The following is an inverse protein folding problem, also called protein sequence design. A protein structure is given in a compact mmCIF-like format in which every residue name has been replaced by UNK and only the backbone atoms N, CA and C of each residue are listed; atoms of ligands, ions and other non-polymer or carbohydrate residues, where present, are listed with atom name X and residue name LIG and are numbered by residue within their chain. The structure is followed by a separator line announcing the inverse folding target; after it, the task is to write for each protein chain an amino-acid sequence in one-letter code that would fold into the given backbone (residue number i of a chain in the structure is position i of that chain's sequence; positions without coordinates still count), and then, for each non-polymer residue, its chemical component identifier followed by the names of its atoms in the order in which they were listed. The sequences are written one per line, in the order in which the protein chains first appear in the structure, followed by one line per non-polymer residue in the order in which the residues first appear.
data_IF_077013689421
#
_entry.id   IF_077013689421
#
_cell.length_a   1.000
_cell.length_b   1.000
_cell.length_c   1.000
_cell.angle_alpha   90.00
_cell.angle_beta   90.00
_cell.angle_gamma   90.00
#
_symmetry.space_group_name_H-M   'P 1'
#
loop_
_entity.id
_entity.type
_entity.pdbx_description
1 polymer ?
#
# COMPACT_ATOMS: atom_id res chain seq x y z
N UNK A 1 14.13 -2.22 -1.67
CA UNK A 1 13.28 -3.09 -0.93
C UNK A 1 11.85 -2.63 -2.03
N UNK A 2 11.21 -3.36 -2.14
CA UNK A 2 9.91 -2.64 -2.13
C UNK A 2 9.22 -2.32 -1.33
N UNK A 3 8.40 -1.91 -1.42
CA UNK A 3 7.73 -0.52 -0.05
C UNK A 3 6.10 -1.18 -0.24
N UNK A 4 5.71 -1.10 0.79
CA UNK A 4 4.34 -1.80 1.04
C UNK A 4 3.19 -0.21 0.58
N UNK A 5 3.44 0.68 0.93
CA UNK A 5 2.66 1.96 0.49
C UNK A 5 3.37 2.48 -0.30
N UNK A 6 2.92 3.55 -1.22
CA UNK A 6 3.38 4.61 -1.95
C UNK A 6 4.33 5.67 -0.77
N UNK A 7 5.52 5.90 -1.08
CA UNK A 7 6.59 6.63 0.03
C UNK A 7 5.79 7.97 -0.24
N UNK A 8 5.22 8.53 -1.84
CA UNK A 8 5.17 9.86 -2.04
C UNK A 8 3.50 10.35 -1.58
N UNK A 9 3.13 9.34 -1.38
CA UNK A 9 1.78 10.05 -1.59
C UNK A 9 0.64 8.67 -0.61
N UNK A 10 -0.32 8.82 -0.23
CA UNK A 10 -1.45 8.11 0.35
C UNK A 10 -2.42 8.38 -0.19
N UNK A 11 -2.91 9.12 -1.26
CA UNK A 11 -3.70 9.55 -2.40
C UNK A 11 -3.67 8.48 -4.29
N UNK A 12 -4.50 7.68 -4.37
CA UNK A 12 -4.63 7.29 -5.79
C UNK A 12 -5.60 8.15 -6.69
N UNK A 13 -4.83 8.19 -8.00
CA UNK A 13 -5.75 9.00 -8.75
C UNK A 13 -6.12 7.77 -10.18
N UNK A 14 -7.26 8.23 -10.67
CA UNK A 14 -7.47 7.28 -11.60
C UNK A 14 -8.00 7.71 -12.60
N UNK A 15 -7.49 7.37 -14.23
CA UNK A 15 -8.25 8.20 -15.16
C UNK A 15 -9.14 7.73 -15.85
N UNK A 16 -10.15 8.08 -16.15
CA UNK A 16 -11.71 8.10 -16.66
C UNK A 16 -11.26 8.86 -18.17
N UNK A 17 -11.36 7.70 -19.21
CA UNK A 17 -11.06 8.21 -20.71
C UNK A 17 -12.49 7.73 -21.28
N UNK A 18 -12.83 8.10 -22.56
CA UNK A 18 -13.30 7.32 -23.57
C UNK A 18 -12.70 7.39 -24.69
N UNK A 19 -12.14 6.14 -25.57
CA UNK A 19 -11.81 6.34 -26.64
C UNK A 19 -12.60 5.36 -27.58
N UNK A 20 -13.93 6.18 -28.40
CA UNK A 20 -15.17 6.27 -29.20
C UNK A 20 -15.20 4.56 -29.44
N UNK A 21 -15.16 3.35 -29.26
CA UNK A 21 -15.40 2.31 -29.16
C UNK A 21 -16.16 1.80 -27.60
N UNK A 22 -16.63 0.47 -27.74
CA UNK A 22 -17.26 0.26 -26.20
C UNK A 22 -16.34 -0.31 -25.91
N UNK A 23 -16.19 0.22 -24.75
CA UNK A 23 -14.89 -0.16 -23.26
C UNK A 23 -15.44 -1.75 -22.45
N UNK A 24 -14.45 -2.68 -22.66
CA UNK A 24 -14.41 -3.26 -22.32
C UNK A 24 -15.55 -3.56 -20.66
N UNK A 25 -16.53 -4.50 -20.71
CA UNK A 25 -17.47 -4.55 -19.42
C UNK A 25 -17.08 -5.56 -18.58
N UNK A 26 -17.76 -5.20 -17.46
CA UNK A 26 -17.44 -6.26 -16.62
C UNK A 26 -17.99 -7.82 -17.02
N UNK A 27 -17.37 -9.01 -16.89
CA UNK A 27 -17.96 -10.35 -17.08
C UNK A 27 -19.02 -10.36 -15.78
N UNK A 28 -20.16 -11.14 -15.94
CA UNK A 28 -21.53 -11.28 -15.24
C UNK A 28 -21.13 -13.09 -15.03
N UNK A 29 -21.34 -13.35 -13.94
CA UNK A 29 -21.11 -15.11 -13.94
C UNK A 29 -22.35 -15.22 -12.71
N UNK A 30 -23.26 -16.45 -13.09
CA UNK A 30 -24.13 -16.96 -12.51
C UNK A 30 -23.41 -17.70 -11.12
N UNK A 31 -24.25 -17.62 -10.00
CA UNK A 31 -24.07 -17.65 -8.70
C UNK A 31 -24.93 -18.50 -7.69
N UNK A 32 -25.78 -18.87 -8.41
CA UNK A 32 -27.10 -19.11 -7.87
C UNK A 32 -26.89 -20.55 -7.21
N UNK A 33 -27.18 -20.91 -5.83
CA UNK A 33 -26.69 -22.01 -5.48
C UNK A 33 -27.72 -23.12 -5.84
N UNK A 34 -27.20 -23.91 -6.95
CA UNK A 34 -27.38 -24.92 -7.58
C UNK A 34 -27.47 -26.73 -8.11
N UNK A 35 -26.16 -26.61 -7.55
CA UNK A 35 -25.26 -27.15 -7.01
C UNK A 35 -25.57 -28.33 -5.62
N UNK A 36 -25.95 -29.12 -5.60
CA UNK A 36 -26.10 -30.57 -4.30
C UNK A 36 -25.22 -30.61 -3.10
N UNK A 37 -23.87 -30.75 -3.63
CA UNK A 37 -22.74 -31.06 -2.87
C UNK A 37 -21.30 -30.40 -2.66
N UNK A 38 -21.78 -29.21 -2.51
CA UNK A 38 -20.40 -28.03 -3.08
C UNK A 38 -19.57 -28.06 -1.84
N UNK A 39 -18.99 -27.68 -2.08
CA UNK A 39 -17.48 -27.78 -0.66
C UNK A 39 -17.68 -26.42 -0.07
N UNK A 40 -18.44 -26.71 1.31
CA UNK A 40 -18.07 -25.31 2.24
C UNK A 40 -16.87 -24.97 3.22
N UNK A 41 -16.38 -23.39 2.59
CA UNK A 41 -15.26 -23.25 3.30
C UNK A 41 -15.72 -22.79 4.84
N UNK A 42 -15.38 -23.40 5.80
CA UNK A 42 -15.22 -22.78 7.36
C UNK A 42 -14.97 -21.32 7.59
N UNK A 43 -13.08 -21.06 6.87
CA UNK A 43 -12.33 -19.86 7.26
C UNK A 43 -11.48 -19.61 6.12
N UNK A 44 -11.00 -18.43 6.33
CA UNK A 44 -9.90 -17.94 5.01
C UNK A 44 -8.58 -17.04 6.21
N UNK A 45 -7.29 -17.47 5.40
CA UNK A 45 -6.46 -17.13 5.92
C UNK A 45 -6.57 -15.46 5.45
N UNK A 46 -6.02 -14.31 6.42
CA UNK A 46 -6.07 -13.01 6.47
C UNK A 46 -4.65 -12.60 6.99
N UNK A 47 -4.14 -11.76 6.19
CA UNK A 47 -2.60 -11.28 6.73
C UNK A 47 -2.92 -9.48 6.60
N UNK A 48 -2.53 -9.31 7.87
CA UNK A 48 -2.35 -7.03 8.25
C UNK A 48 -0.98 -7.10 8.12
N UNK A 49 -1.07 -5.79 7.47
CA UNK A 49 0.81 -5.25 7.32
C UNK A 49 0.48 -4.04 8.80
N UNK A 50 1.31 -3.81 9.46
CA UNK A 50 1.26 -2.89 10.64
C UNK A 50 2.86 -2.62 10.49
N UNK A 51 2.57 -1.45 10.44
CA UNK A 51 3.89 0.02 10.30
C UNK A 51 3.23 1.64 10.64
N UNK A 52 4.42 2.16 11.42
CA UNK A 52 4.05 3.45 11.01
C UNK A 52 5.51 3.72 10.30
N UNK A 53 5.62 5.10 10.16
CA UNK A 53 6.62 5.38 9.29
C UNK A 53 7.24 6.72 9.80
N UNK A 54 7.90 6.79 11.00
CA UNK A 54 8.47 8.26 11.92
C UNK A 54 9.94 8.92 11.81
N UNK A 55 10.64 7.91 11.34
CA UNK A 55 12.17 8.38 11.18
C UNK A 55 12.53 7.34 9.73
N UNK A 56 13.43 8.61 9.60
CA UNK A 56 14.25 8.14 8.10
C UNK A 56 15.62 8.17 8.60
N UNK A 57 16.30 6.84 8.88
CA UNK A 57 17.76 7.38 9.79
C UNK A 57 18.51 7.39 8.89
N UNK A 58 18.44 7.15 7.42
CA UNK A 58 19.76 8.06 6.65
C UNK A 58 19.28 8.98 5.96
N UNK A 59 18.36 9.76 6.05
CA UNK A 59 17.54 11.20 5.90
C UNK A 59 17.63 11.23 4.02
N UNK A 60 17.38 9.98 3.53
CA UNK A 60 17.20 10.21 2.09
C UNK A 60 16.07 9.97 1.26
N UNK A 61 14.96 10.01 2.62
CA UNK A 61 13.37 10.11 1.98
C UNK A 61 13.06 8.28 1.92
N UNK A 62 13.94 7.70 1.15
CA UNK A 62 13.76 6.23 1.98
C UNK A 62 14.19 5.75 2.92
N UNK A 63 13.56 4.02 3.19
CA UNK A 63 14.18 3.61 4.81
C UNK A 63 13.25 3.98 5.62
N UNK A 64 12.37 4.30 5.30
CA UNK A 64 11.61 4.99 6.77
C UNK A 64 11.00 3.75 7.71
N UNK A 65 11.10 3.78 8.76
CA UNK A 65 11.28 3.04 10.10
C UNK A 65 10.56 3.54 11.18
N UNK A 66 9.25 2.27 11.83
CA UNK A 66 8.70 2.83 13.03
C UNK A 66 9.28 3.93 13.94
N UNK A 67 10.15 2.81 14.63
CA UNK A 67 10.90 4.18 15.33
C UNK A 67 12.40 2.92 16.09
N UNK A 68 13.42 3.85 16.43
CA UNK A 68 14.79 3.80 17.18
C UNK A 68 14.18 2.89 18.34
N UNK A 69 15.25 1.62 18.47
CA UNK A 69 14.35 1.08 20.29
C UNK A 69 16.13 1.05 20.57
N UNK A 70 16.56 2.20 21.71
CA UNK A 70 18.05 1.93 22.36
C UNK A 70 17.69 1.02 23.55
N UNK A 71 18.54 0.20 23.76
CA UNK A 71 18.51 -0.64 24.74
C UNK A 71 20.21 -0.12 25.53
N UNK A 72 20.12 0.63 26.62
CA UNK A 72 21.61 0.78 27.69
C UNK A 72 22.17 0.13 28.02
N UNK A 73 23.60 0.20 28.28
CA UNK A 73 24.57 -0.91 28.39
C UNK A 73 24.28 -0.96 30.03
N UNK A 74 23.84 -0.46 30.84
CA UNK A 74 23.28 -0.52 32.17
C UNK A 74 21.53 -1.19 32.55
N UNK A 75 20.85 -1.38 31.68
CA UNK A 75 19.09 -2.07 31.35
C UNK A 75 19.51 -3.44 31.00
N UNK A 76 18.89 -4.11 31.33
CA UNK A 76 18.86 -6.04 30.71
C UNK A 76 17.87 -6.05 29.68
N UNK A 77 16.59 -5.34 29.85
CA UNK A 77 15.64 -5.36 28.80
C UNK A 77 15.03 -3.94 28.76
N UNK A 78 14.35 -3.67 27.24
CA UNK A 78 13.26 -2.73 26.89
C UNK A 78 12.10 -3.15 26.50
N UNK A 79 11.36 -2.77 26.59
CA UNK A 79 9.77 -2.83 26.18
C UNK A 79 8.97 -2.06 25.04
N UNK A 80 8.83 -2.42 24.08
CA UNK A 80 7.58 -1.70 23.24
C UNK A 80 6.55 -2.36 22.47
N UNK A 81 5.42 -1.62 22.46
CA UNK A 81 4.29 -2.21 22.56
C UNK A 81 3.49 -1.68 20.92
N UNK A 82 2.97 -2.51 20.35
CA UNK A 82 2.38 -2.29 19.25
C UNK A 82 0.90 -2.73 19.14
N UNK A 83 -0.07 -1.88 19.10
CA UNK A 83 -1.23 -2.47 18.83
C UNK A 83 -1.92 -2.50 18.00
N UNK A 84 -2.83 -3.52 17.90
CA UNK A 84 -3.63 -3.83 16.43
C UNK A 84 -4.70 -4.49 16.68
N UNK A 85 -5.86 -4.04 15.42
CA UNK A 85 -7.57 -5.11 16.05
C UNK A 85 -7.58 -5.81 14.62
N UNK A 86 -8.29 -6.57 15.81
CA UNK A 86 -8.27 -7.72 14.40
C UNK A 86 -9.91 -8.03 14.66
N UNK A 87 -11.40 -8.18 14.15
CA UNK A 87 -12.65 -8.56 13.58
C UNK A 87 -13.21 -10.07 13.01
N UNK A 88 -14.04 -10.89 13.49
CA UNK A 88 -14.55 -11.58 13.32
C UNK A 88 -13.15 -12.85 13.11
N UNK A 89 -12.28 -13.35 14.19
CA UNK A 89 -11.39 -14.10 13.92
C UNK A 89 -11.71 -15.91 14.06
N UNK A 90 -11.67 -16.86 13.26
CA UNK A 90 -11.81 -18.09 13.46
C UNK A 90 -11.17 -19.05 14.65
N UNK A 91 -9.82 -18.87 14.57
CA UNK A 91 -9.27 -18.99 15.57
C UNK A 91 -8.45 -18.50 16.26
N UNK A 92 -8.01 -18.79 17.51
CA UNK A 92 -6.60 -17.55 18.43
C UNK A 92 -4.98 -17.80 17.63
N UNK A 93 -4.57 -18.55 16.78
CA UNK A 93 -3.32 -19.08 16.23
C UNK A 93 -2.93 -18.36 15.43
N UNK A 94 -2.12 -17.30 15.52
CA UNK A 94 -1.66 -16.64 14.56
C UNK A 94 -0.07 -17.13 13.91
N UNK A 95 0.43 -16.40 12.90
CA UNK A 95 1.88 -15.99 12.71
C UNK A 95 2.33 -14.74 12.29
N UNK A 96 3.87 -14.46 12.60
CA UNK A 96 3.64 -12.90 12.57
C UNK A 96 5.16 -13.03 11.90
N UNK A 97 5.13 -12.39 10.79
CA UNK A 97 6.28 -12.19 9.98
C UNK A 97 7.21 -10.72 10.70
N UNK A 98 8.35 -10.66 11.13
CA UNK A 98 8.53 -9.53 11.55
C UNK A 98 9.97 -9.29 11.06
N UNK A 99 9.91 -7.23 10.58
CA UNK A 99 11.10 -7.33 10.22
C UNK A 99 11.49 -5.89 11.23
N UNK A 100 12.83 -5.67 10.84
CA UNK A 100 13.86 -4.60 11.93
C UNK A 100 15.37 -4.97 11.70
N UNK A 101 15.73 -3.66 11.87
CA UNK A 101 17.20 -3.66 11.74
C UNK A 101 17.90 -3.79 12.72
N UNK A 102 19.18 -4.39 12.92
CA UNK A 102 20.56 -4.06 13.65
C UNK A 102 21.35 -2.50 13.33
N UNK A 103 21.01 -1.52 14.83
CA UNK A 103 22.13 -0.52 14.56
C UNK A 103 23.01 -0.13 15.31
N UNK A 104 23.83 -1.29 15.49
CA UNK A 104 25.08 -1.72 15.68
C UNK A 104 25.76 -2.75 15.25
N UNK A 105 26.91 -3.02 15.32
CA UNK A 105 27.50 -4.17 15.19
C UNK A 105 27.75 -5.27 16.06
N UNK A 106 27.28 -5.23 17.55
CA UNK A 106 26.43 -6.15 18.30
C UNK A 106 25.59 -6.99 18.13
N UNK A 107 25.10 -8.05 18.93
CA UNK A 107 24.22 -9.11 18.80
C UNK A 107 23.16 -8.17 19.82
N UNK A 108 22.11 -8.38 18.96
CA UNK A 108 20.70 -8.04 19.16
C UNK A 108 19.63 -9.21 19.54
N UNK A 109 19.46 -9.03 20.49
CA UNK A 109 17.70 -9.73 21.47
C UNK A 109 16.75 -9.76 21.29
N UNK A 110 15.96 -10.21 20.77
CA UNK A 110 14.56 -9.75 20.56
C UNK A 110 13.50 -10.98 21.01
N UNK A 111 12.61 -10.96 22.22
CA UNK A 111 11.61 -11.62 22.59
C UNK A 111 10.30 -10.98 22.19
N UNK A 112 9.36 -11.43 21.13
CA UNK A 112 8.17 -11.06 21.10
C UNK A 112 7.28 -11.57 21.39
N UNK A 113 5.78 -11.02 22.26
CA UNK A 113 4.73 -11.89 23.18
C UNK A 113 3.80 -10.89 22.39
N UNK A 114 2.57 -12.29 22.45
CA UNK A 114 1.10 -11.47 21.91
C UNK A 114 0.71 -11.37 23.26
N UNK A 115 0.07 -10.49 23.58
CA UNK A 115 -0.61 -9.82 24.78
C UNK A 115 0.20 -10.58 26.36
N UNK A 116 1.69 -10.47 26.33
CA UNK A 116 2.06 -10.98 27.82
C UNK A 116 2.06 -12.42 27.16
N UNK A 117 2.39 -13.08 26.57
CA UNK A 117 2.79 -14.54 26.65
C UNK A 117 3.84 -14.52 25.06
N UNK A 118 4.82 -14.96 25.27
CA UNK A 118 6.09 -15.26 24.75
C UNK A 118 5.43 -16.22 23.45
N UNK A 119 6.26 -15.94 22.07
CA UNK A 119 6.21 -16.62 21.22
C UNK A 119 7.30 -17.04 20.17
N UNK A 120 8.25 -16.16 20.01
CA UNK A 120 9.50 -16.10 19.53
C UNK A 120 10.60 -15.41 20.57
N UNK A 121 11.75 -15.70 20.58
CA UNK A 121 12.99 -15.35 21.07
C UNK A 121 14.02 -15.70 20.65
N UNK A 122 14.82 -14.53 19.72
CA UNK A 122 15.68 -14.59 18.25
C UNK A 122 16.99 -13.51 18.64
N UNK A 123 18.20 -14.29 17.90
CA UNK A 123 19.04 -13.72 18.37
C UNK A 123 19.66 -13.49 17.00
N UNK A 124 20.11 -11.93 16.68
CA UNK A 124 21.51 -11.95 15.21
C UNK A 124 22.37 -11.02 15.66
N UNK A 125 23.47 -10.99 14.79
CA UNK A 125 24.71 -9.74 14.77
C UNK A 125 24.60 -9.13 13.65
N UNK A 126 25.44 -8.14 13.82
CA UNK A 126 25.52 -6.93 12.63
C UNK A 126 24.67 -5.73 12.60
N UNK A 127 25.07 -5.39 11.75
CA UNK A 127 24.68 -3.93 11.25
C UNK A 127 23.85 -4.40 9.84
N UNK A 128 22.76 -3.97 10.11
CA UNK A 128 21.21 -4.25 8.43
C UNK A 128 21.64 -2.78 7.60
N UNK A 129 21.94 -3.03 6.69
CA UNK A 129 22.34 -1.43 6.02
C UNK A 129 21.16 -1.65 4.58
N UNK A 130 21.24 -2.86 4.03
CA UNK A 130 20.33 -2.90 2.82
C UNK A 130 19.11 -3.58 2.76
N UNK A 131 18.94 -4.31 3.80
CA UNK A 131 17.53 -5.29 4.27
C UNK A 131 17.53 -5.39 5.20
N UNK A 132 15.96 -5.27 6.08
CA UNK A 132 16.17 -5.91 8.06
C UNK A 132 16.38 -7.21 8.12
N UNK A 133 16.63 -7.76 9.04
CA UNK A 133 16.81 -8.92 9.43
C UNK A 133 15.31 -9.09 9.46
N UNK A 134 14.71 -10.18 9.04
CA UNK A 134 13.35 -11.05 9.15
C UNK A 134 13.23 -12.46 9.75
N UNK A 135 12.05 -12.72 10.26
CA UNK A 135 11.59 -13.87 10.81
C UNK A 135 10.34 -14.36 10.77
N UNK A 136 9.80 -15.78 10.91
CA UNK A 136 8.61 -15.83 10.66
C UNK A 136 8.46 -16.80 11.98
N UNK A 137 7.20 -16.29 12.76
CA UNK A 137 7.13 -17.06 14.06
C UNK A 137 5.38 -17.30 14.76
N UNK A 138 5.05 -17.57 15.33
CA UNK A 138 3.85 -18.65 14.91
C UNK A 138 3.22 -18.88 16.43
N UNK A 139 1.79 -18.18 16.89
CA UNK A 139 1.54 -18.40 18.14
C UNK A 139 0.07 -19.02 18.56
N UNK A 140 -0.61 -19.03 19.92
CA UNK A 140 -2.07 -18.62 20.39
C UNK A 140 -2.30 -17.85 20.93
N UNK A 141 -3.14 -17.44 21.40
CA UNK A 141 -3.79 -15.94 22.32
C UNK A 141 -3.76 -14.79 21.35
N UNK A 142 -4.28 -14.85 19.61
CA UNK A 142 -4.51 -13.83 19.38
C UNK A 142 -6.47 -14.07 19.64
N UNK A 143 -6.80 -12.47 19.99
CA UNK A 143 -8.50 -12.35 19.92
C UNK A 143 -8.90 -11.35 19.37
N UNK A 144 -10.11 -11.69 19.08
CA UNK A 144 -11.26 -10.59 18.51
C UNK A 144 -11.27 -9.56 18.87
N UNK A 145 -11.04 -8.51 18.66
CA UNK A 145 -11.02 -7.11 19.19
C UNK A 145 -9.07 -6.67 19.07
N UNK A 146 -8.92 -5.45 20.27
CA UNK A 146 -7.87 -4.99 20.65
C UNK A 146 -7.01 -6.68 20.89
N UNK A 147 -5.26 -6.22 20.35
CA UNK A 147 -4.27 -7.34 20.44
C UNK A 147 -2.74 -6.30 20.85
N UNK A 148 -1.76 -6.68 21.07
CA UNK A 148 -0.94 -6.32 20.86
C UNK A 148 0.22 -6.86 21.26
N UNK A 149 1.40 -6.71 20.07
CA UNK A 149 2.65 -7.08 19.45
C UNK A 149 3.78 -6.56 20.99
N UNK A 150 4.32 -7.01 22.42
CA UNK A 150 5.53 -6.47 22.63
C UNK A 150 6.77 -7.02 22.29
N UNK A 151 7.73 -5.98 21.71
CA UNK A 151 9.22 -6.25 21.44
C UNK A 151 9.76 -6.28 22.89
N UNK A 152 10.40 -7.51 23.60
CA UNK A 152 11.37 -7.06 24.08
C UNK A 152 12.59 -7.30 23.99
N UNK A 153 13.55 -5.80 23.79
CA UNK A 153 14.57 -6.15 23.26
C UNK A 153 15.48 -6.54 24.75
N UNK A 154 16.28 -7.67 24.40
CA UNK A 154 17.26 -7.71 25.45
C UNK A 154 18.27 -8.19 25.62
N UNK A 155 18.93 -8.07 26.74
CA UNK A 155 20.74 -8.49 26.57
C UNK A 155 21.61 -9.67 25.90
N UNK A 156 21.73 -9.82 24.60
CA UNK A 156 22.78 -10.51 23.87
C UNK A 156 24.40 -10.28 24.10
N UNK A 157 24.66 -9.24 25.06
CA UNK A 157 25.58 -8.57 25.24
C UNK A 157 26.10 -6.67 25.74
N UNK A 158 26.38 -6.16 25.42
CA UNK A 158 26.57 -4.53 25.35
C UNK A 158 25.34 -3.53 25.39
N UNK A 159 25.46 -2.72 25.71
CA UNK A 159 24.59 -1.63 24.83
C UNK A 159 23.77 -1.89 23.47
N UNK A 160 22.56 -1.75 23.08
CA UNK A 160 22.24 -1.95 21.96
C UNK A 160 21.36 -1.07 21.29
N UNK A 161 21.05 -1.29 19.49
CA UNK A 161 20.37 -0.33 18.82
C UNK A 161 19.84 -1.03 18.07
N UNK A 162 18.48 -1.06 17.68
CA UNK A 162 17.66 -1.49 16.78
C UNK A 162 16.82 -0.65 16.10
N UNK A 163 16.35 -0.81 15.03
CA UNK A 163 14.91 0.02 13.94
C UNK A 163 14.25 -1.09 13.83
N UNK A 164 12.21 -1.05 14.20
CA UNK A 164 11.45 -1.35 14.49
C UNK A 164 10.83 -0.94 12.82
N UNK A 165 10.95 -2.31 11.64
CA UNK A 165 10.06 -1.36 10.46
C UNK A 165 8.27 -1.77 10.91
N UNK A 166 8.14 -3.11 10.45
CA UNK A 166 6.91 -3.47 10.84
C UNK A 166 6.36 -5.37 10.73
N UNK A 167 5.55 -5.42 11.20
CA UNK A 167 4.71 -6.35 11.68
C UNK A 167 3.82 -6.84 10.43
N UNK A 168 3.72 -8.48 9.65
CA UNK A 168 2.74 -8.79 8.87
C UNK A 168 1.98 -9.69 10.12
N UNK A 169 0.94 -9.65 10.72
CA UNK A 169 0.08 -10.68 11.41
C UNK A 169 -1.08 -11.39 10.19
N UNK A 170 -0.75 -12.73 10.11
CA UNK A 170 -1.55 -13.81 9.43
C UNK A 170 -2.28 -14.37 10.38
N UNK A 171 -3.72 -14.45 9.67
CA UNK A 171 -4.75 -15.67 10.95
C UNK A 171 -5.74 -15.99 10.36
N UNK A 172 -6.63 -16.93 11.03
CA UNK A 172 -8.16 -17.37 10.10
C UNK A 172 -9.40 -16.16 10.38
N UNK A 173 -9.76 -16.00 9.53
CA UNK A 173 -11.19 -14.70 10.08
C UNK A 173 -12.43 -15.70 9.40
N UNK A 174 -13.50 -15.55 10.58
CA UNK A 174 -14.48 -16.36 9.48
C UNK A 174 -14.92 -15.54 8.66
N UNK A 175 -16.09 -16.14 7.62
CA UNK A 175 -16.76 -15.69 6.65
C UNK A 175 -18.02 -14.45 7.15
N UNK A 176 -17.81 -13.73 7.83
CA UNK A 176 -18.24 -12.74 8.03
C UNK A 176 -18.21 -11.05 8.13
N UNK A 177 -19.03 -10.65 7.42
CA UNK A 177 -19.07 -9.20 7.12
C UNK A 177 -18.69 -7.94 8.34
N UNK A 178 -18.16 -7.10 8.40
CA UNK A 178 -18.28 -5.76 9.22
C UNK A 178 -18.30 -4.47 8.50
N UNK A 179 -19.48 -4.11 8.61
CA UNK A 179 -20.04 -2.64 8.35
C UNK A 179 -20.27 -3.09 6.75
N UNK A 180 -20.91 -4.19 6.18
CA UNK A 180 -21.60 -4.55 4.88
C UNK A 180 -20.21 -4.47 4.39
N UNK A 181 -19.12 -5.07 4.48
CA UNK A 181 -18.34 -5.38 3.58
C UNK A 181 -17.43 -6.70 4.05
N UNK A 182 -17.09 -7.76 3.30
CA UNK A 182 -16.09 -8.50 3.44
C UNK A 182 -15.57 -8.39 2.41
N UNK A 183 -13.90 -8.63 2.54
CA UNK A 183 -12.77 -9.33 1.53
C UNK A 183 -12.59 -10.64 2.07
N UNK A 184 -12.56 -11.41 1.48
CA UNK A 184 -12.13 -12.99 1.34
C UNK A 184 -11.38 -13.46 0.21
N UNK A 185 -10.65 -15.00 0.70
CA UNK A 185 -9.93 -15.68 0.01
C UNK A 185 -10.13 -17.02 0.37
N UNK A 186 -10.09 -18.48 -1.13
CA UNK A 186 -9.57 -19.74 -0.69
C UNK A 186 -8.80 -20.09 0.23
N UNK A 187 -8.10 -20.77 1.02
CA UNK A 187 -6.94 -21.47 1.28
C UNK A 187 -6.42 -21.69 0.73
N UNK A 188 -5.08 -22.18 0.90
CA UNK A 188 -4.04 -22.47 0.04
C UNK A 188 -3.91 -23.92 -0.57
N UNK A 189 -4.39 -24.58 0.89
CA UNK A 189 -4.53 -25.99 1.01
C UNK A 189 -6.47 -26.44 1.10
N UNK A 190 -7.03 -25.52 0.26
CA UNK A 190 -8.64 -25.89 -0.01
C UNK A 190 -8.36 -26.70 -1.50
N UNK A 191 -9.42 -27.54 -1.58
CA UNK A 191 -9.75 -28.21 -2.74
C UNK A 191 -10.32 -27.86 -3.84
N UNK A 192 -9.71 -27.66 -4.52
CA UNK A 192 -9.64 -27.28 -6.35
C UNK A 192 -10.30 -27.84 -7.42
N UNK A 193 -10.23 -27.76 -8.30
CA UNK A 193 -11.74 -28.26 -9.28
C UNK A 193 -12.28 -28.63 -9.04
N UNK A 194 -13.36 -27.76 -8.34
CA UNK A 194 -15.08 -28.25 -7.38
C UNK A 194 -15.62 -27.00 -7.05
N UNK A 195 -16.92 -27.06 -6.69
CA UNK A 195 -17.76 -25.78 -6.75
C UNK A 195 -17.82 -25.47 -5.14
N UNK A 196 -17.42 -23.66 -4.99
CA UNK A 196 -17.93 -23.91 -3.54
C UNK A 196 -19.15 -23.37 -3.36
N UNK A 197 -19.62 -23.10 -1.74
CA UNK A 197 -20.50 -22.57 -1.19
C UNK A 197 -20.19 -21.79 -0.80
N UNK A 198 -20.38 -20.59 -0.44
CA UNK A 198 -20.00 -19.48 0.33
C UNK A 198 -21.18 -18.91 1.12
N UNK A 199 -20.99 -19.12 2.51
CA UNK A 199 -22.24 -18.95 3.33
C UNK A 199 -21.76 -17.35 4.34
N UNK A 200 -21.80 -16.23 3.74
CA UNK A 200 -21.08 -14.91 4.10
C UNK A 200 -21.90 -14.11 5.41
N UNK A 201 -21.65 -14.09 6.44
CA UNK A 201 -23.04 -13.91 7.85
C UNK A 201 -22.33 -12.22 7.68
N UNK A 202 -23.07 -11.50 8.61
CA UNK A 202 -23.12 -10.19 9.13
C UNK A 202 -23.28 -8.77 7.85
N UNK A 203 -24.35 -9.41 6.79
CA UNK A 203 -24.76 -8.35 6.22
C UNK A 203 -25.76 -7.78 6.68
N UNK A 204 -25.90 -6.66 6.67
CA UNK A 204 -27.33 -5.60 7.13
C UNK A 204 -28.47 -5.66 5.75
N UNK A 205 -27.52 -5.70 4.34
CA UNK A 205 -28.19 -5.51 2.97
C UNK A 205 -27.70 -6.64 2.41
N UNK A 206 -28.59 -6.78 0.97
CA UNK A 206 -27.89 -7.85 0.11
C UNK A 206 -26.71 -6.69 -0.70
N UNK A 207 -25.65 -7.40 -1.00
CA UNK A 207 -24.48 -6.93 -0.86
C UNK A 207 -24.20 -7.55 -2.68
N UNK A 208 -23.31 -6.36 -3.42
CA UNK A 208 -22.59 -6.68 -4.80
C UNK A 208 -21.28 -7.78 -4.36
N UNK A 209 -21.29 -8.91 -5.02
CA UNK A 209 -19.92 -9.79 -5.07
C UNK A 209 -19.17 -9.71 -6.25
N UNK A 210 -18.01 -9.29 -6.26
CA UNK A 210 -17.04 -9.52 -7.20
C UNK A 210 -15.91 -10.44 -6.98
N UNK A 211 -15.92 -11.08 -7.96
CA UNK A 211 -14.44 -11.77 -8.03
C UNK A 211 -13.36 -11.20 -8.73
N UNK A 212 -12.11 -10.01 -7.12
CA UNK A 212 -10.76 -9.84 -7.60
C UNK A 212 -9.90 -10.46 -8.20
N UNK A 213 -9.80 -11.78 -8.08
CA UNK A 213 -8.33 -12.57 -8.39
C UNK A 213 -7.96 -12.06 -9.33
N UNK A 214 -8.24 -11.32 -10.77
CA UNK A 214 -7.06 -10.50 -11.43
C UNK A 214 -7.66 -9.31 -11.16
N UNK A 215 -7.07 -8.24 -10.96
CA UNK A 215 -7.10 -6.87 -10.84
C UNK A 215 -7.44 -6.25 -12.20
N UNK A 216 -7.14 -6.38 -13.61
CA UNK A 216 -7.58 -6.56 -14.74
C UNK A 216 -9.03 -6.83 -15.41
N UNK A 217 -9.17 -7.71 -14.48
CA UNK A 217 -10.19 -8.54 -14.88
C UNK A 217 -11.38 -9.51 -14.14
N UNK A 218 -11.89 -8.02 -13.26
CA UNK A 218 -13.00 -8.47 -12.26
C UNK A 218 -14.22 -8.78 -12.73
N UNK A 219 -14.85 -9.59 -12.39
CA UNK A 219 -16.11 -10.29 -12.48
C UNK A 219 -16.95 -9.71 -11.52
N UNK A 220 -18.61 -9.84 -12.15
CA UNK A 220 -19.43 -9.86 -10.96
C UNK A 220 -20.48 -11.21 -10.88
N UNK A 221 -20.51 -11.52 -9.53
CA UNK A 221 -21.02 -12.41 -9.21
C UNK A 221 -22.61 -12.60 -8.72
N UNK A 222 -23.61 -12.90 -9.51
CA UNK A 222 -25.00 -12.84 -9.41
C UNK A 222 -26.16 -14.04 -9.01
N UNK A 223 -27.09 -14.06 -8.59
CA UNK A 223 -28.23 -14.83 -8.35
C UNK A 223 -27.63 -15.15 -6.75
N UNK A 224 -27.00 -14.97 -6.09
CA UNK A 224 -26.91 -14.74 -4.50
C UNK A 224 -28.11 -14.71 -3.98
N UNK A 225 -28.20 -15.67 -3.09
CA UNK A 225 -29.20 -15.54 -2.08
C UNK A 225 -28.95 -14.44 -0.83
N UNK A 226 -30.04 -14.12 -0.07
CA UNK A 226 -29.50 -13.22 0.83
C UNK A 226 -30.70 -13.34 2.02
N UNK A 227 -30.16 -13.78 2.74
CA UNK A 227 -31.48 -14.30 3.91
C UNK A 227 -31.21 -13.56 5.84
N UNK A 228 -32.16 -13.75 5.99
CA UNK A 228 -31.55 -12.43 7.59
C UNK A 228 -29.83 -12.50 7.86
N UNK A 229 -29.37 -11.61 6.76
CA UNK A 229 -28.01 -10.94 7.03
C UNK A 229 -26.30 -12.06 6.63
N UNK A 230 -27.36 -13.24 6.33
CA UNK A 230 -26.40 -14.17 5.46
C UNK A 230 -26.73 -14.13 3.68
N UNK A 231 -25.93 -13.96 3.37
CA UNK A 231 -25.61 -14.16 1.64
C UNK A 231 -25.27 -15.47 1.31
N UNK A 232 -25.60 -16.45 0.62
CA UNK A 232 -24.95 -17.75 -0.44
C UNK A 232 -25.28 -17.46 -1.50
N UNK A 233 -24.05 -18.24 -2.00
CA UNK A 233 -23.44 -18.15 -3.43
C UNK A 233 -23.17 -19.32 -3.85
N UNK A 234 -22.84 -19.87 -5.18
CA UNK A 234 -22.07 -20.64 -5.42
C UNK A 234 -20.73 -20.31 -6.47
N UNK A 235 -19.63 -20.91 -6.65
CA UNK A 235 -18.76 -20.33 -7.45
C UNK A 235 -18.07 -21.53 -8.02
N UNK A 236 -17.53 -22.23 -9.01
CA UNK A 236 -16.98 -23.20 -9.83
C UNK A 236 -15.07 -22.44 -9.20
N UNK A 237 -14.67 -23.11 -8.50
CA UNK A 237 -12.70 -22.73 -8.63
C UNK A 237 -12.49 -23.66 -8.68
N UNK A 238 -11.29 -23.36 -10.36
CA UNK A 238 -10.23 -24.47 -10.96
C UNK A 238 -9.22 -24.25 -10.70
N UNK A 239 -8.04 -25.17 -10.86
CA UNK A 239 -7.09 -25.84 -10.51
C UNK A 239 -5.94 -24.93 -9.84
N UNK A 240 -5.48 -23.52 -11.17
CA UNK A 240 -5.00 -22.87 -11.39
C UNK A 240 -5.35 -21.50 -10.71
N UNK A 241 -7.08 -21.23 -10.33
CA UNK A 241 -6.98 -20.08 -9.52
C UNK A 241 -7.19 -20.20 -7.91
N UNK A 242 -6.31 -19.28 -7.21
CA UNK A 242 -7.05 -19.24 -5.74
C UNK A 242 -7.71 -17.59 -5.77
N UNK A 243 -9.09 -17.78 -5.76
CA UNK A 243 -10.27 -17.25 -5.92
C UNK A 243 -9.88 -16.35 -4.56
N UNK A 244 -10.16 -14.37 -5.03
CA UNK A 244 -10.46 -13.74 -4.14
C UNK A 244 -11.46 -12.62 -4.63
N UNK A 245 -12.27 -12.45 -3.34
CA UNK A 245 -13.46 -12.43 -3.82
C UNK A 245 -13.75 -10.89 -2.90
N UNK A 246 -14.53 -9.79 -2.71
CA UNK A 246 -15.44 -9.05 -1.98
C UNK A 246 -16.55 -8.78 -2.53
N UNK A 247 -17.44 -8.75 -1.38
CA UNK A 247 -18.58 -8.90 -0.80
C UNK A 247 -18.76 -7.33 -0.53
N UNK A 248 -19.02 -6.40 -1.34
CA UNK A 248 -19.58 -5.08 -0.27
C UNK A 248 -20.67 -4.65 -0.39
N UNK A 249 -21.36 -3.91 0.20
CA UNK A 249 -22.72 -2.67 -0.11
C UNK A 249 -22.18 -1.10 0.25
N UNK A 250 -21.17 -1.10 0.35
CA UNK A 250 -20.01 0.31 0.81
C UNK A 250 -19.34 0.18 -0.90
N UNK A 251 -19.59 1.77 -1.27
CA UNK A 251 -18.36 2.52 -1.82
C UNK A 251 -17.21 3.20 -1.32
N UNK A 252 -16.13 2.95 -2.02
CA UNK A 252 -15.37 4.71 -1.56
C UNK A 252 -15.95 5.40 -2.66
N UNK A 253 -15.94 7.00 -2.14
CA UNK A 253 -16.34 8.05 -2.99
C UNK A 253 -14.81 8.79 -3.28
N UNK A 254 -14.60 9.16 -4.50
CA UNK A 254 -13.02 9.82 -4.83
C UNK A 254 -13.45 11.07 -3.99
N UNK A 255 -12.32 11.83 -3.42
CA UNK A 255 -12.66 13.03 -2.88
C UNK A 255 -12.67 14.61 -4.49
N UNK A 256 -12.20 14.44 -5.70
CA UNK A 256 -12.73 15.16 -6.34
C UNK A 256 -12.70 14.97 -7.67
N UNK A 257 -13.15 15.31 -8.82
CA UNK A 257 -13.56 14.59 -9.65
C UNK A 257 -12.96 15.40 -10.89
N UNK A 258 -11.79 15.93 -11.68
CA UNK A 258 -11.11 16.95 -12.28
C UNK A 258 -10.98 16.80 -13.97
N UNK A 259 -11.16 17.84 -14.61
CA UNK A 259 -10.82 17.61 -15.95
C UNK A 259 -9.38 17.31 -15.89
N UNK A 260 -8.50 16.69 -16.97
CA UNK A 260 -7.00 16.34 -17.05
C UNK A 260 -6.65 16.23 -18.14
N UNK A 261 -5.67 16.73 -18.54
CA UNK A 261 -4.82 16.69 -20.18
C UNK A 261 -3.68 16.47 -19.82
N UNK A 262 -2.97 14.80 -20.68
CA UNK A 262 -2.07 13.30 -20.15
C UNK A 262 -1.22 14.02 -20.84
N UNK A 263 -1.19 15.37 -21.92
CA UNK A 263 -0.57 15.59 -23.26
C UNK A 263 -0.33 16.87 -23.09
N UNK A 264 -0.39 17.80 -21.74
CA UNK A 264 -0.47 18.90 -22.03
C UNK A 264 1.63 19.05 -22.17
N UNK A 265 2.02 18.37 -21.76
CA UNK A 265 3.74 18.96 -21.92
C UNK A 265 4.48 18.02 -22.57
N UNK A 266 3.76 16.71 -23.56
CA UNK A 266 4.36 16.31 -24.27
C UNK A 266 4.10 16.74 -26.14
N UNK A 267 4.08 17.86 -25.99
CA UNK A 267 4.08 18.31 -27.22
C UNK A 267 5.65 18.90 -27.19
N UNK A 268 6.17 19.04 -28.94
CA UNK A 268 7.24 19.75 -29.21
C UNK A 268 6.75 21.31 -28.57
N UNK A 269 8.28 21.48 -27.64
CA UNK A 269 8.82 22.84 -27.11
C UNK A 269 9.90 23.27 -27.19
N UNK A 270 10.05 24.41 -26.02
CA UNK A 270 11.35 25.09 -26.12
C UNK A 270 11.08 25.88 -25.38
N UNK A 271 12.20 25.98 -24.33
CA UNK A 271 12.83 26.95 -22.91
C UNK A 271 14.43 27.09 -22.97
N UNK A 272 14.41 27.83 -22.17
CA UNK A 272 16.05 28.16 -21.80
C UNK A 272 16.34 27.73 -19.96
N UNK A 273 14.69 28.36 -19.32
CA UNK A 273 14.73 28.12 -18.18
C UNK A 273 13.27 27.89 -17.60
N UNK A 274 13.48 26.75 -16.83
CA UNK A 274 12.30 25.83 -16.02
C UNK A 274 12.03 26.29 -15.10
N UNK A 275 10.80 26.85 -14.28
CA UNK A 275 10.25 26.60 -13.11
C UNK A 275 9.45 25.76 -12.97
N UNK A 276 9.57 24.69 -11.89
CA UNK A 276 8.62 23.62 -11.78
C UNK A 276 7.98 24.59 -10.12
N UNK A 277 6.89 24.71 -10.36
CA UNK A 277 6.11 24.63 -8.88
C UNK A 277 5.11 24.63 -8.73
N UNK A 278 4.98 24.83 -7.45
CA UNK A 278 3.28 24.73 -6.77
C UNK A 278 2.23 25.15 -7.15
N UNK A 279 0.82 24.94 -7.60
CA UNK A 279 -0.38 26.55 -7.75
C UNK A 279 -0.03 27.59 -6.44
N UNK A 280 0.29 27.07 -5.24
CA UNK A 280 0.39 28.03 -4.03
C UNK A 280 1.37 28.93 -4.16
N UNK A 281 2.30 29.02 -4.88
CA UNK A 281 3.62 29.75 -5.34
C UNK A 281 3.73 30.56 -6.86
N UNK A 282 2.74 30.31 -7.69
CA UNK A 282 2.58 30.57 -8.74
C UNK A 282 2.90 32.38 -9.31
N UNK A 283 1.93 32.91 -8.25
CA UNK A 283 2.62 34.35 -8.73
C UNK A 283 3.62 34.69 -8.36
N UNK A 284 4.89 34.12 -6.95
CA UNK A 284 6.00 34.37 -7.00
C UNK A 284 7.08 34.00 -8.19
N UNK A 285 6.40 32.54 -8.22
CA UNK A 285 7.20 31.79 -9.44
C UNK A 285 7.05 33.09 -11.01
N UNK A 286 6.25 33.80 -11.32
CA UNK A 286 5.76 34.25 -12.22
C UNK A 286 6.37 35.68 -12.34
N UNK A 287 6.57 36.63 -10.97
CA UNK A 287 7.70 37.36 -10.81
C UNK A 287 8.83 37.48 -10.88
N UNK A 288 9.35 36.33 -10.19
CA UNK A 288 11.02 35.72 -10.79
C UNK A 288 10.76 35.15 -12.21
N UNK A 289 9.98 34.92 -13.54
CA UNK A 289 9.75 34.45 -14.55
C UNK A 289 10.31 35.98 -15.26
N UNK A 290 9.06 37.08 -14.89
CA UNK A 290 9.68 37.89 -15.54
C UNK A 290 10.90 38.74 -15.12
N UNK A 291 11.47 38.88 -14.12
CA UNK A 291 12.91 39.65 -14.07
C UNK A 291 13.61 38.56 -14.61
N UNK A 292 13.60 37.61 -14.74
CA UNK A 292 14.69 36.32 -15.22
C UNK A 292 14.32 36.69 -16.87
N UNK A 293 13.58 37.05 -17.70
CA UNK A 293 13.69 37.35 -18.80
C UNK A 293 14.49 38.60 -19.49
N UNK A 294 15.23 39.35 -18.48
CA UNK A 294 16.23 40.51 -18.60
C UNK A 294 17.34 40.27 -17.74
N UNK A 295 17.55 38.94 -16.88
CA UNK A 295 18.54 38.73 -16.15
C UNK A 295 18.89 37.04 -16.23
N UNK A 296 18.95 36.29 -17.03
CA UNK A 296 19.51 34.94 -17.18
C UNK A 296 21.07 35.51 -17.76
N UNK A 297 21.89 34.89 -16.95
CA UNK A 297 23.56 35.16 -17.29
C UNK A 297 23.58 34.31 -18.77
N UNK A 298 24.04 34.85 -19.76
CA UNK A 298 24.44 34.14 -20.85
C UNK A 298 23.94 33.83 -21.90
N UNK A 299 22.32 34.29 -21.17
CA UNK A 299 21.33 34.13 -22.86
C UNK A 299 20.66 35.23 -22.95
N UNK A 300 20.79 35.96 -24.30
CA UNK A 300 20.04 36.42 -24.71
C UNK A 300 18.49 36.42 -24.96
N UNK A 301 17.86 37.12 -24.49
CA UNK A 301 15.97 37.09 -24.86
C UNK A 301 15.67 35.47 -24.38
N UNK A 302 16.03 34.81 -23.15
CA UNK A 302 15.82 34.15 -22.63
C UNK A 302 13.97 33.65 -22.75
N UNK A 303 13.66 32.63 -22.55
CA UNK A 303 12.74 31.78 -22.99
C UNK A 303 11.84 31.29 -21.75
N UNK A 304 12.11 31.85 -20.57
CA UNK A 304 11.39 31.24 -19.23
C UNK A 304 10.12 30.43 -18.74
N UNK A 305 9.84 29.66 -18.75
CA UNK A 305 8.55 28.82 -18.53
C UNK A 305 8.16 28.22 -17.50
N UNK A 306 7.06 28.67 -16.32
CA UNK A 306 6.78 27.93 -15.50
C UNK A 306 5.51 26.66 -16.05
N UNK A 307 6.26 25.55 -15.50
CA UNK A 307 5.31 24.22 -15.76
C UNK A 307 4.41 23.94 -14.09
N UNK A 308 3.65 23.55 -13.65
CA UNK A 308 2.91 23.32 -13.13
C UNK A 308 3.37 21.82 -12.52
N UNK A 309 3.52 21.56 -11.11
CA UNK A 309 3.77 19.90 -10.80
C UNK A 309 2.81 19.29 -10.38
N UNK A 310 1.68 19.89 -10.95
CA UNK A 310 0.33 18.44 -11.02
C UNK A 310 0.41 18.24 -12.26
N UNK A 311 0.53 19.07 -13.05
CA UNK A 311 0.73 19.09 -14.51
C UNK A 311 2.08 17.86 -15.25
N UNK A 312 2.89 17.94 -14.39
CA UNK A 312 3.81 16.81 -14.54
C UNK A 312 3.41 15.24 -14.18
N UNK A 313 2.88 15.49 -12.93
CA UNK A 313 2.09 14.55 -12.08
C UNK A 313 1.15 13.76 -13.25
N UNK A 314 0.35 14.96 -13.65
CA UNK A 314 -0.29 14.18 -14.53
C UNK A 314 -0.14 13.72 -15.99
N UNK A 315 1.06 14.35 -16.65
CA UNK A 315 1.61 13.64 -17.89
C UNK A 315 2.49 12.51 -17.75
N UNK A 316 3.29 12.33 -16.30
CA UNK A 316 4.33 11.81 -16.38
C UNK A 316 4.48 9.97 -15.34
N UNK A 317 3.17 10.31 -14.03
CA UNK A 317 2.71 9.40 -13.15
C UNK A 317 1.53 8.98 -12.85
N UNK A 318 0.48 9.40 -14.16
CA UNK A 318 -0.84 9.37 -13.64
C UNK A 318 -1.52 10.28 -12.87
N UNK A 319 -0.93 11.03 -12.82
CA UNK A 319 -1.56 12.04 -11.52
C UNK A 319 -1.06 11.76 -10.77
N UNK A 320 -0.19 10.29 -10.07
CA UNK A 320 0.26 10.33 -8.82
C UNK A 320 1.39 11.04 -8.61
N UNK A 321 1.55 11.87 -7.10
CA UNK A 321 2.85 12.63 -7.14
C UNK A 321 3.69 11.43 -6.41
N UNK A 322 4.86 11.49 -7.25
CA UNK A 322 5.98 10.67 -7.70
C UNK A 322 7.31 11.26 -8.22
N UNK A 323 8.49 12.04 -7.38
CA UNK A 323 9.81 12.48 -8.21
C UNK A 323 10.10 11.80 -9.23
N UNK A 324 9.73 10.46 -9.64
CA UNK A 324 9.85 10.03 -10.52
C UNK A 324 9.35 10.79 -12.11
N UNK A 325 8.12 11.36 -11.70
CA UNK A 325 7.23 12.13 -13.06
C UNK A 325 8.55 13.28 -13.28
N UNK A 326 9.07 13.82 -12.25
CA UNK A 326 9.46 15.00 -12.54
C UNK A 326 10.89 14.53 -13.37
N UNK A 327 11.49 13.91 -13.06
CA UNK A 327 12.60 12.84 -13.89
C UNK A 327 12.00 12.41 -15.25
N UNK A 328 11.33 12.00 -15.62
CA UNK A 328 10.62 11.83 -16.85
C UNK A 328 10.36 12.72 -17.60
N UNK A 329 10.04 13.81 -16.96
CA UNK A 329 9.27 15.38 -17.69
C UNK A 329 10.85 15.76 -18.18
N UNK A 330 11.99 16.23 -17.16
CA UNK A 330 12.94 16.36 -17.93
C UNK A 330 14.16 15.89 -18.92
N UNK A 331 13.75 14.51 -18.70
CA UNK A 331 14.15 13.22 -19.57
C UNK A 331 13.40 13.85 -20.93
N UNK A 332 11.53 13.73 -20.63
CA UNK A 332 11.29 14.03 -22.34
C UNK A 332 11.93 15.32 -22.89
N UNK A 333 11.82 16.35 -22.22
CA UNK A 333 12.43 17.90 -22.34
C UNK A 333 13.40 17.91 -23.01
N UNK A 334 14.72 17.14 -22.08
CA UNK A 334 16.25 16.72 -22.70
C UNK A 334 16.00 16.09 -24.23
N UNK A 335 15.17 15.16 -24.64
CA UNK A 335 15.39 14.56 -25.99
C UNK A 335 14.45 14.86 -26.96
N UNK A 336 13.38 15.19 -26.56
CA UNK A 336 11.85 15.66 -27.69
C UNK A 336 11.72 17.29 -27.64
N UNK A 337 12.10 18.02 -26.97
CA UNK A 337 11.91 19.69 -26.99
C UNK A 337 12.84 20.10 -28.11
N UNK A 338 12.17 21.05 -29.44
CA UNK A 338 13.03 21.47 -30.23
C UNK A 338 15.10 21.91 -29.36
N UNK A 339 14.31 22.95 -28.59
CA UNK A 339 16.05 23.09 -27.00
C UNK A 339 15.41 23.29 -26.20
N UNK A 340 16.33 22.15 -25.35
CA UNK A 340 15.99 21.64 -23.92
C UNK A 340 16.51 22.95 -23.01
N UNK A 341 15.90 22.72 -21.65
CA UNK A 341 16.32 23.63 -20.87
C UNK A 341 17.68 23.73 -20.49
N UNK A 342 18.84 24.86 -20.40
CA UNK A 342 19.76 24.85 -19.69
C UNK A 342 19.62 24.72 -18.33
N UNK A 343 18.68 25.49 -17.82
CA UNK A 343 18.40 25.70 -16.24
C UNK A 343 17.10 25.46 -15.57
N UNK A 344 17.07 24.90 -14.57
CA UNK A 344 15.60 24.32 -13.61
C UNK A 344 15.87 24.75 -12.31
N UNK A 345 14.88 25.51 -12.03
CA UNK A 345 14.34 25.50 -10.86
C UNK A 345 13.17 24.88 -10.14
N UNK A 346 13.28 23.72 -9.26
CA UNK A 346 12.30 23.51 -8.42
C UNK A 346 11.82 24.39 -7.26
N UNK A 347 10.62 25.34 -7.46
CA UNK A 347 10.37 26.48 -6.26
C UNK A 347 8.79 25.93 -5.68
N UNK A 348 9.34 24.73 -4.39
CA UNK A 348 8.41 25.03 -3.41
C UNK A 348 9.49 24.39 -2.23
N UNK A 349 8.29 23.94 -1.13
CA UNK A 349 9.07 22.82 -0.01
C UNK A 349 9.07 21.29 -0.51
N UNK A 350 10.20 20.42 -0.30
CA UNK A 350 9.88 19.10 -1.05
C UNK A 350 9.53 18.35 -0.07
#
# INVERSE_FOLDING_TARGET
VPLFYNPFTDTNVYWLTWGENEGKRMEVVDGSPSFNEPYTPSCFKKTIHIEENHLCPSKSGFGWVWEEVVLPTNVSSISRNYAFSVKNLYSDSFEVFTAVYGATTGTHCIELQMKSIPFSDTCWAGMNYTAPFTWLSGGTNLSSGDNTITVRVHKGGGGDKIYIDYFEVSFYKNYKAFNNVLEFSIKEDAPVDTIYEFNLNGFFESPYIFDITSPFNTKRITGSTFNYGTVKFQIFVPQEEKKKCIATKVFKTPESITEGNPNSLRNVDKADYIIVTHKKFYYAASELRDWRRNHLLGVQNPTIKIVMIDEIFDNFSWGLSDPVAIRNFFYYAANFWEYPPGYVLLFGGG
#
